data_IF_341558413299
#
_entry.id   IF_341558413299
#
_cell.length_a   1.000
_cell.length_b   1.000
_cell.length_c   1.000
_cell.angle_alpha   90.00
_cell.angle_beta   90.00
_cell.angle_gamma   90.00
#
_symmetry.space_group_name_H-M   'P 1'
#
loop_
_entity.id
_entity.type
_entity.pdbx_description
1 polymer ?
#
# COMPACT_ATOMS: atom_id res chain seq x y z
N UNK A 1 -40.97 5.31 -17.38
CA UNK A 1 -39.79 4.36 -17.55
C UNK A 1 -39.00 5.39 -16.73
N UNK A 2 -38.22 4.94 -15.42
CA UNK A 2 -36.84 5.42 -14.64
C UNK A 2 -35.87 4.98 -15.44
N UNK A 3 -35.27 5.94 -16.21
CA UNK A 3 -33.64 5.62 -16.70
C UNK A 3 -32.49 5.76 -14.99
N UNK A 4 -32.40 4.22 -14.77
CA UNK A 4 -30.97 4.62 -13.79
C UNK A 4 -29.88 4.90 -14.55
N UNK A 5 -29.35 6.15 -14.01
CA UNK A 5 -28.23 7.02 -14.26
C UNK A 5 -27.48 6.47 -13.37
N UNK A 6 -26.88 6.13 -13.59
CA UNK A 6 -25.20 4.95 -12.82
C UNK A 6 -24.01 5.75 -12.91
N UNK A 7 -23.91 6.32 -12.08
CA UNK A 7 -22.55 7.43 -12.05
C UNK A 7 -21.24 6.84 -11.71
N UNK A 8 -20.69 5.71 -12.55
CA UNK A 8 -19.23 5.36 -12.66
C UNK A 8 -18.28 6.63 -12.40
N UNK A 9 -17.60 6.96 -11.07
CA UNK A 9 -16.55 7.07 -10.91
C UNK A 9 -15.11 6.25 -11.79
N UNK A 10 -14.42 6.90 -12.04
CA UNK A 10 -13.38 7.04 -12.69
C UNK A 10 -12.14 5.79 -12.28
N UNK A 11 -12.92 5.28 -10.69
CA UNK A 11 -11.98 4.83 -10.06
C UNK A 11 -13.12 3.10 -10.15
N UNK A 12 -14.32 3.31 -9.97
CA UNK A 12 -14.93 2.24 -10.56
C UNK A 12 -14.98 1.70 -11.91
N UNK A 13 -14.25 2.29 -12.96
CA UNK A 13 -13.85 1.75 -13.86
C UNK A 13 -12.68 1.07 -14.32
N UNK A 14 -11.96 1.18 -13.10
CA UNK A 14 -10.07 0.27 -13.32
C UNK A 14 -10.30 -0.57 -12.35
N UNK A 15 -11.72 -0.62 -11.45
CA UNK A 15 -11.86 -1.44 -10.52
C UNK A 15 -12.37 -2.83 -11.86
N UNK A 16 -13.38 -2.05 -12.60
CA UNK A 16 -14.23 -3.27 -13.33
C UNK A 16 -13.11 -3.92 -14.62
N UNK A 17 -12.07 -3.16 -15.25
CA UNK A 17 -11.09 -3.49 -15.85
C UNK A 17 -10.24 -4.13 -15.00
N UNK A 18 -9.99 -4.55 -14.23
CA UNK A 18 -8.87 -5.29 -13.68
C UNK A 18 -10.16 -6.54 -13.18
N UNK A 19 -10.92 -6.57 -13.12
CA UNK A 19 -11.93 -7.90 -13.21
C UNK A 19 -12.34 -8.27 -13.86
N UNK A 20 -12.78 -7.20 -14.96
CA UNK A 20 -12.78 -8.02 -16.40
C UNK A 20 -11.63 -8.60 -17.05
N UNK A 21 -10.72 -8.21 -16.97
CA UNK A 21 -8.98 -9.27 -17.15
C UNK A 21 -9.06 -10.32 -16.50
N UNK A 22 -9.14 -10.34 -15.22
CA UNK A 22 -9.26 -11.62 -14.52
C UNK A 22 -9.97 -12.30 -14.61
N UNK A 23 -11.24 -12.04 -15.23
CA UNK A 23 -12.43 -12.91 -16.01
C UNK A 23 -11.99 -13.28 -17.63
N UNK A 24 -11.58 -12.78 -17.79
CA UNK A 24 -11.37 -13.30 -19.79
C UNK A 24 -10.14 -14.35 -19.46
N UNK A 25 -9.31 -14.26 -18.28
CA UNK A 25 -8.53 -15.47 -18.21
C UNK A 25 -8.81 -16.64 -17.42
N UNK A 26 -10.33 -16.67 -17.33
CA UNK A 26 -11.34 -17.73 -16.99
C UNK A 26 -10.90 -18.91 -17.86
N UNK A 27 -10.23 -19.65 -18.26
CA UNK A 27 -10.03 -20.79 -19.43
C UNK A 27 -9.51 -21.50 -19.12
N UNK A 28 -9.92 -22.19 -17.89
CA UNK A 28 -9.11 -23.83 -17.75
C UNK A 28 -7.99 -24.36 -16.69
N UNK A 29 -7.72 -23.56 -15.82
CA UNK A 29 -7.14 -23.85 -14.51
C UNK A 29 -7.73 -23.74 -13.30
N UNK A 30 -7.92 -24.70 -12.73
CA UNK A 30 -8.71 -24.95 -11.41
C UNK A 30 -8.11 -23.94 -10.29
N UNK A 31 -9.17 -22.85 -9.86
CA UNK A 31 -8.65 -22.38 -8.94
C UNK A 31 -7.92 -23.04 -7.28
N UNK A 32 -6.91 -22.33 -6.69
CA UNK A 32 -6.92 -23.34 -5.72
C UNK A 32 -7.37 -22.35 -4.59
N UNK A 33 -7.54 -23.05 -3.61
CA UNK A 33 -8.31 -22.59 -2.34
C UNK A 33 -7.37 -22.93 -1.02
N UNK A 34 -7.00 -21.55 -0.37
CA UNK A 34 -7.07 -21.43 1.29
C UNK A 34 -7.92 -22.30 1.80
N UNK A 35 -7.82 -22.91 2.43
CA UNK A 35 -8.55 -23.66 3.28
C UNK A 35 -8.47 -25.28 3.41
N UNK A 36 -8.61 -25.64 4.99
CA UNK A 36 -8.08 -26.90 5.63
C UNK A 36 -8.35 -28.32 4.35
N UNK A 37 -9.04 -28.22 3.71
CA UNK A 37 -10.18 -29.18 2.63
C UNK A 37 -8.62 -28.96 1.29
N UNK A 38 -7.54 -28.35 1.14
CA UNK A 38 -7.00 -28.52 0.46
C UNK A 38 -5.68 -29.54 0.64
N UNK A 39 -5.45 -30.12 -0.30
CA UNK A 39 -4.13 -30.70 -0.28
C UNK A 39 -2.67 -29.78 -0.10
N UNK A 40 -3.02 -28.50 -0.20
CA UNK A 40 -1.60 -28.03 -0.16
C UNK A 40 -1.58 -26.90 1.20
N UNK A 41 -2.66 -27.12 2.07
CA UNK A 41 -2.67 -26.69 2.82
C UNK A 41 -2.89 -27.90 4.05
N UNK A 42 -1.97 -27.28 5.56
CA UNK A 42 -1.97 -28.44 6.74
C UNK A 42 -2.72 -27.24 8.19
N UNK A 43 -3.75 -28.01 7.94
CA UNK A 43 -4.56 -26.92 9.16
C UNK A 43 -3.90 -27.49 10.87
N UNK A 44 -3.59 -26.18 11.46
CA UNK A 44 -3.18 -26.29 12.91
C UNK A 44 -4.17 -25.81 13.68
N UNK A 45 -4.16 -25.70 15.43
CA UNK A 45 -5.44 -25.58 16.02
C UNK A 45 -5.81 -24.09 15.87
N UNK A 46 -4.62 -23.17 15.74
CA UNK A 46 -4.42 -21.85 15.82
C UNK A 46 -4.22 -20.73 14.23
N UNK A 47 -3.63 -22.13 13.44
CA UNK A 47 -3.06 -21.09 12.35
C UNK A 47 -3.15 -22.70 10.94
N UNK A 48 -3.32 -21.96 9.50
CA UNK A 48 -3.37 -22.46 8.53
C UNK A 48 -2.18 -22.82 7.71
N UNK A 49 -1.35 -23.51 7.65
CA UNK A 49 -0.13 -23.79 6.85
C UNK A 49 0.03 -23.99 5.15
N UNK A 50 0.26 -23.19 4.25
CA UNK A 50 -0.43 -23.58 2.84
C UNK A 50 1.57 -23.46 2.04
N UNK A 51 1.28 -24.58 1.22
CA UNK A 51 2.73 -24.42 0.67
C UNK A 51 2.03 -24.51 -0.70
N UNK A 52 2.16 -23.58 -1.56
CA UNK A 52 1.73 -23.65 -2.91
C UNK A 52 3.02 -24.15 -4.39
N UNK A 53 4.13 -24.44 -3.77
CA UNK A 53 5.20 -25.13 -4.33
C UNK A 53 4.65 -25.78 -5.96
N UNK A 54 5.60 -24.84 -6.53
CA UNK A 54 4.88 -26.01 -7.99
C UNK A 54 3.56 -25.58 -8.59
N UNK A 55 3.02 -25.01 -8.49
CA UNK A 55 1.72 -24.81 -8.96
C UNK A 55 1.92 -22.65 -10.10
N UNK A 56 1.27 -22.88 -10.47
CA UNK A 56 1.07 -21.40 -11.16
C UNK A 56 -0.01 -21.12 -11.36
N UNK A 57 -1.20 -22.01 -10.51
CA UNK A 57 -2.66 -21.96 -10.61
C UNK A 57 -3.08 -20.47 -9.30
N UNK A 58 -3.94 -19.55 -9.79
CA UNK A 58 -4.56 -18.72 -8.82
C UNK A 58 -4.79 -19.22 -7.61
N UNK A 59 -4.12 -18.68 -6.23
CA UNK A 59 -4.59 -18.86 -5.27
C UNK A 59 -5.60 -17.92 -4.76
N UNK A 60 -6.86 -18.28 -4.00
CA UNK A 60 -8.01 -17.68 -4.12
C UNK A 60 -8.30 -18.21 -1.83
N UNK A 61 -8.17 -16.85 -1.46
CA UNK A 61 -9.15 -16.90 -0.21
C UNK A 61 -10.15 -16.31 0.09
N UNK A 62 -11.26 -16.60 0.09
CA UNK A 62 -12.96 -16.27 0.31
C UNK A 62 -13.37 -17.08 1.39
N UNK A 63 -13.02 -17.92 2.05
CA UNK A 63 -14.25 -18.10 3.28
C UNK A 63 -13.55 -18.72 4.02
N UNK A 64 -12.21 -18.17 4.66
CA UNK A 64 -11.65 -18.52 5.59
C UNK A 64 -12.70 -17.90 6.69
N UNK A 65 -13.43 -18.65 8.06
CA UNK A 65 -13.88 -18.23 9.49
C UNK A 65 -15.58 -18.54 9.05
N UNK A 66 -15.93 -18.67 7.89
CA UNK A 66 -17.22 -18.69 7.80
C UNK A 66 -18.43 -20.00 7.73
N UNK A 67 -17.42 -21.43 7.78
CA UNK A 67 -17.85 -22.30 7.73
C UNK A 67 -17.17 -23.42 9.03
N UNK A 68 -17.62 -23.14 10.03
CA UNK A 68 -16.98 -24.22 11.32
C UNK A 68 -15.66 -24.22 11.42
N UNK A 69 -14.61 -23.40 10.80
CA UNK A 69 -13.35 -23.71 11.17
C UNK A 69 -13.21 -23.14 12.19
N UNK A 70 -13.41 -23.55 13.49
CA UNK A 70 -12.48 -23.31 14.97
C UNK A 70 -11.04 -22.56 14.70
N UNK A 71 -11.42 -21.43 15.30
CA UNK A 71 -9.73 -20.42 15.88
C UNK A 71 -8.48 -20.73 14.41
N UNK A 72 -9.14 -20.53 13.19
CA UNK A 72 -7.95 -20.15 12.51
C UNK A 72 -7.85 -18.60 12.94
N UNK A 73 -6.74 -18.61 12.97
CA UNK A 73 -6.13 -16.74 13.52
C UNK A 73 -5.08 -16.26 12.40
N UNK A 74 -4.25 -17.12 12.22
CA UNK A 74 -3.10 -16.82 11.28
C UNK A 74 -2.98 -17.93 9.97
N UNK A 75 -2.79 -17.09 8.95
CA UNK A 75 -2.41 -18.25 7.78
C UNK A 75 -1.46 -17.79 6.99
N UNK A 76 -0.21 -18.61 6.97
CA UNK A 76 1.03 -18.64 6.33
C UNK A 76 1.46 -19.51 4.54
N UNK A 77 1.69 -18.57 3.52
CA UNK A 77 1.56 -18.88 2.59
C UNK A 77 2.69 -18.99 1.90
N UNK A 78 3.28 -20.05 1.57
CA UNK A 78 4.62 -20.06 1.03
C UNK A 78 4.30 -20.37 -0.79
N UNK A 79 5.37 -19.71 -1.58
CA UNK A 79 5.64 -20.41 -3.14
C UNK A 79 4.60 -19.86 -4.00
N UNK A 80 3.47 -19.10 -3.59
CA UNK A 80 2.48 -19.22 -4.81
C UNK A 80 2.75 -17.70 -5.64
N UNK A 81 1.77 -18.23 -7.38
CA UNK A 81 2.17 -17.28 -7.65
C UNK A 81 1.17 -16.30 -7.85
N UNK A 82 0.18 -16.22 -7.41
CA UNK A 82 -0.83 -14.97 -7.51
C UNK A 82 -1.61 -15.62 -6.30
N UNK A 83 -1.84 -14.84 -5.67
CA UNK A 83 -3.01 -14.84 -4.55
C UNK A 83 -4.23 -13.75 -4.43
N UNK A 84 -5.15 -13.78 -4.37
CA UNK A 84 -6.25 -13.29 -4.67
C UNK A 84 -7.23 -13.54 -2.67
N UNK A 85 -7.04 -12.21 -1.93
CA UNK A 85 -7.78 -11.93 -1.14
C UNK A 85 -9.05 -11.34 -0.86
N UNK A 86 -10.11 -12.28 -0.73
CA UNK A 86 -11.46 -11.36 -0.39
C UNK A 86 -11.24 -10.45 0.49
N UNK A 87 -12.28 -9.52 -0.03
CA UNK A 87 -12.36 -8.02 0.62
C UNK A 87 -12.82 -8.04 2.21
N UNK A 88 -13.56 -9.14 2.70
CA UNK A 88 -14.18 -9.89 3.92
C UNK A 88 -13.57 -10.79 4.81
N UNK A 89 -12.26 -10.60 4.15
CA UNK A 89 -11.26 -11.53 5.29
C UNK A 89 -10.96 -10.97 6.26
N UNK A 90 -10.84 -11.00 7.38
CA UNK A 90 -10.09 -10.41 8.08
C UNK A 90 -8.91 -11.62 9.12
N UNK A 91 -7.76 -11.23 8.76
CA UNK A 91 -6.93 -12.46 9.46
C UNK A 91 -5.44 -12.29 9.45
N UNK A 92 -4.76 -12.45 10.39
CA UNK A 92 -3.53 -12.43 10.67
C UNK A 92 -2.71 -13.14 8.75
N UNK A 93 -2.03 -12.68 8.18
CA UNK A 93 -1.35 -13.42 7.13
C UNK A 93 0.27 -12.90 6.57
N UNK A 94 0.74 -14.15 6.86
CA UNK A 94 2.17 -14.54 6.69
C UNK A 94 2.61 -14.86 5.72
N UNK A 95 3.25 -14.22 4.72
CA UNK A 95 3.83 -14.25 2.75
C UNK A 95 5.02 -14.62 2.77
N UNK A 96 5.05 -15.66 2.06
CA UNK A 96 6.99 -16.21 2.06
C UNK A 96 6.72 -16.70 0.31
N UNK A 97 7.71 -15.76 -0.01
CA UNK A 97 8.05 -16.08 -1.99
C UNK A 97 7.16 -16.12 -2.80
N UNK A 98 5.81 -15.05 -1.97
CA UNK A 98 4.63 -15.17 -3.12
C UNK A 98 4.54 -13.91 -4.30
N UNK A 99 4.38 -14.07 -5.36
CA UNK A 99 4.85 -13.29 -6.36
C UNK A 99 3.81 -12.24 -6.62
N UNK A 100 2.71 -12.01 -6.27
CA UNK A 100 1.44 -11.56 -6.20
C UNK A 100 0.78 -11.59 -5.12
N UNK A 101 -0.01 -11.02 -4.51
CA UNK A 101 -0.75 -10.68 -3.24
C UNK A 101 -1.94 -9.32 -3.86
N UNK A 102 -3.19 -9.52 -4.08
CA UNK A 102 -4.11 -8.73 -4.70
C UNK A 102 -5.16 -9.33 -3.75
N UNK A 103 -5.32 -7.81 -2.72
CA UNK A 103 -6.77 -7.43 -1.97
C UNK A 103 -7.54 -7.35 -2.86
N UNK A 104 -8.90 -8.13 -2.85
CA UNK A 104 -9.88 -7.35 -3.82
C UNK A 104 -10.52 -5.74 -3.02
N UNK A 105 -10.31 -6.14 -2.20
CA UNK A 105 -11.27 -4.86 -1.06
C UNK A 105 -10.85 -4.52 0.00
N UNK A 106 -11.08 -3.44 0.71
CA UNK A 106 -10.92 -3.08 2.51
C UNK A 106 -12.06 -3.36 3.24
N UNK A 107 -12.34 -4.59 4.05
CA UNK A 107 -12.83 -5.47 4.75
C UNK A 107 -13.65 -3.98 5.81
N UNK A 108 -14.95 -3.76 5.73
CA UNK A 108 -15.86 -3.17 6.75
C UNK A 108 -16.38 -3.34 7.67
N UNK A 109 -15.66 -4.87 8.07
CA UNK A 109 -16.32 -6.03 9.18
C UNK A 109 -15.64 -6.17 10.18
N UNK A 110 -13.77 -5.61 10.34
CA UNK A 110 -12.89 -6.31 10.84
C UNK A 110 -13.13 -5.73 12.08
N UNK A 111 -13.57 -6.77 13.46
CA UNK A 111 -13.72 -6.14 14.55
C UNK A 111 -12.08 -5.58 15.20
N UNK A 112 -12.11 -4.17 15.41
CA UNK A 112 -11.50 -3.02 15.83
C UNK A 112 -10.30 -3.37 17.23
N UNK A 113 -11.06 -4.43 17.98
CA UNK A 113 -10.51 -4.94 19.41
C UNK A 113 -9.41 -5.87 18.99
N UNK A 114 -9.50 -6.62 17.20
CA UNK A 114 -8.86 -7.63 17.14
C UNK A 114 -7.26 -7.30 16.66
N UNK A 115 -6.50 -7.51 16.82
CA UNK A 115 -4.99 -7.14 16.08
C UNK A 115 -4.81 -7.97 15.30
N UNK A 116 -4.47 -7.69 14.30
CA UNK A 116 -4.00 -8.84 12.90
C UNK A 116 -2.36 -8.03 12.50
N UNK A 117 -1.75 -9.27 12.11
CA UNK A 117 -0.27 -8.79 11.47
C UNK A 117 -0.48 -9.51 10.06
N UNK A 118 0.27 -8.29 9.54
CA UNK A 118 0.80 -8.66 7.51
C UNK A 118 2.30 -8.61 7.65
N UNK A 119 2.75 -9.92 7.28
CA UNK A 119 3.94 -10.30 6.88
C UNK A 119 4.19 -10.52 5.93
N UNK A 120 5.24 -9.78 5.32
CA UNK A 120 5.59 -10.37 3.74
C UNK A 120 7.52 -10.48 3.84
N UNK A 121 7.98 -11.48 2.94
CA UNK A 121 8.93 -11.88 3.19
C UNK A 121 9.62 -12.16 1.14
N UNK A 122 10.30 -11.65 0.68
CA UNK A 122 10.17 -12.16 -1.09
C UNK A 122 8.83 -12.00 -1.34
N UNK A 123 8.03 -11.01 -1.24
CA UNK A 123 6.49 -10.98 -1.83
C UNK A 123 6.32 -9.68 -2.19
N UNK A 124 5.67 -9.82 -2.92
CA UNK A 124 4.84 -8.72 -3.69
C UNK A 124 3.32 -8.45 -3.15
N UNK A 125 2.59 -6.79 -2.66
CA UNK A 125 1.51 -6.61 -2.55
C UNK A 125 1.26 -5.84 -3.04
N UNK A 126 -0.69 -5.84 -3.95
CA UNK A 126 -1.10 -4.26 -4.08
C UNK A 126 -1.16 -3.40 -2.88
N UNK A 127 -1.13 -3.62 -1.87
CA UNK A 127 -2.04 -3.16 -0.74
C UNK A 127 -1.59 -3.90 0.83
N UNK A 128 -0.81 -3.07 2.01
CA UNK A 128 -1.39 -3.79 3.17
C UNK A 128 -2.58 -3.08 3.88
N UNK A 129 -3.31 -4.37 4.46
CA UNK A 129 -4.92 -4.53 4.65
C UNK A 129 -4.83 -2.64 5.45
N UNK A 130 -5.79 -2.26 6.05
CA UNK A 130 -5.94 -0.92 6.76
C UNK A 130 -6.60 -1.53 8.07
N UNK A 131 -6.66 -2.39 8.14
CA UNK A 131 -6.82 -3.02 9.29
C UNK A 131 -5.75 -3.79 10.62
N UNK A 132 -5.02 -4.02 10.08
CA UNK A 132 -3.77 -4.67 10.71
C UNK A 132 -3.27 -3.35 11.21
N UNK A 133 -2.75 -4.00 12.37
CA UNK A 133 -1.87 -3.63 13.48
C UNK A 133 -0.63 -3.69 14.14
N UNK A 134 -0.21 -4.19 13.11
CA UNK A 134 1.21 -4.30 12.79
C UNK A 134 1.58 -4.99 11.33
N UNK A 135 2.77 -4.53 10.94
CA UNK A 135 3.13 -4.86 9.06
C UNK A 135 4.77 -4.73 9.34
N UNK A 136 5.07 -6.10 8.91
CA UNK A 136 6.73 -6.60 8.64
C UNK A 136 6.79 -6.95 6.92
N UNK A 137 7.62 -5.92 6.46
CA UNK A 137 7.87 -6.43 5.30
C UNK A 137 9.50 -6.43 5.36
N UNK A 138 9.99 -7.56 4.38
CA UNK A 138 11.33 -8.10 4.20
C UNK A 138 11.34 -8.48 2.76
N UNK A 139 12.60 -8.22 1.84
CA UNK A 139 12.92 -8.23 0.55
C UNK A 139 11.52 -8.37 0.05
N UNK A 140 10.76 -6.92 0.12
CA UNK A 140 9.36 -6.97 -0.08
C UNK A 140 8.67 -5.61 -0.96
N UNK A 141 7.40 -5.54 -2.01
CA UNK A 141 7.08 -4.77 -2.36
C UNK A 141 5.40 -4.54 -2.73
N UNK A 142 5.45 -3.30 -2.02
CA UNK A 142 3.73 -2.98 -1.00
C UNK A 142 3.94 -1.72 -1.89
N UNK A 143 2.65 -1.53 -3.48
CA UNK A 143 2.00 0.03 -3.82
C UNK A 143 1.70 0.91 -2.73
N UNK A 144 0.78 0.42 -1.97
CA UNK A 144 0.04 1.40 -0.99
C UNK A 144 0.11 0.94 0.72
N UNK A 145 0.28 1.72 1.66
CA UNK A 145 0.61 1.29 3.13
C UNK A 145 -0.30 2.78 3.71
N UNK A 146 -1.61 1.93 4.04
CA UNK A 146 -2.36 2.82 5.11
C UNK A 146 -2.81 2.54 5.83
N UNK A 147 -2.11 3.43 6.50
CA UNK A 147 -2.97 3.67 8.53
C UNK A 147 -3.94 4.11 8.65
N UNK A 148 -5.09 3.44 8.92
CA UNK A 148 -6.70 3.93 9.16
C UNK A 148 -6.89 3.43 10.53
N UNK A 149 -6.18 2.78 11.49
CA UNK A 149 -6.43 2.30 12.66
C UNK A 149 -5.11 2.41 13.94
N UNK A 150 -5.59 1.81 15.08
CA UNK A 150 -4.32 1.94 15.74
C UNK A 150 -3.22 0.89 15.68
N UNK A 151 -2.35 0.77 14.37
CA UNK A 151 -1.08 0.32 14.18
C UNK A 151 -0.10 0.76 15.68
N UNK A 152 0.24 -0.48 15.85
CA UNK A 152 1.43 -0.22 16.70
C UNK A 152 2.98 -0.36 16.11
N UNK A 153 3.19 -0.73 15.35
CA UNK A 153 4.13 -1.38 14.51
C UNK A 153 4.33 -1.33 13.15
N UNK A 154 5.00 -0.54 12.23
CA UNK A 154 5.45 -0.88 11.16
C UNK A 154 7.19 -0.95 10.70
N UNK A 155 7.19 -2.08 9.87
CA UNK A 155 8.76 -2.46 10.39
C UNK A 155 8.75 -2.70 8.39
N UNK A 156 9.90 -2.20 7.77
CA UNK A 156 10.25 -2.88 6.62
C UNK A 156 12.07 -2.39 6.32
N UNK A 157 12.46 -3.60 5.58
CA UNK A 157 13.83 -4.08 5.25
C UNK A 157 13.91 -4.31 3.85
N UNK A 158 14.84 -4.14 3.18
CA UNK A 158 15.20 -4.30 2.37
C UNK A 158 14.02 -3.68 1.33
N UNK A 159 12.80 -3.36 1.18
CA UNK A 159 11.60 -2.95 0.77
C UNK A 159 11.71 -2.08 -0.20
N UNK A 160 10.24 -2.61 -1.07
CA UNK A 160 9.91 -1.28 -1.85
C UNK A 160 8.28 -0.27 -1.42
N UNK A 161 8.39 0.62 -0.67
CA UNK A 161 6.98 1.12 -0.58
C UNK A 161 6.44 2.43 -1.48
N UNK A 162 5.33 2.10 -2.07
CA UNK A 162 4.71 3.40 -2.93
C UNK A 162 4.82 4.34 -2.33
N UNK A 163 3.29 3.94 -1.63
CA UNK A 163 2.78 5.15 -1.19
C UNK A 163 2.65 4.70 0.52
N UNK A 164 3.30 5.50 1.33
CA UNK A 164 2.98 5.89 3.00
C UNK A 164 2.22 6.66 3.49
N UNK A 165 1.04 6.11 3.77
CA UNK A 165 0.07 7.15 3.92
C UNK A 165 -0.43 6.98 5.63
N UNK A 166 -1.00 7.88 5.97
CA UNK A 166 -1.70 7.71 7.43
C UNK A 166 -2.77 8.57 7.40
N UNK A 167 -3.81 8.01 7.56
CA UNK A 167 -5.11 8.76 7.22
C UNK A 167 -5.52 9.62 8.35
N UNK A 168 -5.28 9.14 9.53
CA UNK A 168 -5.70 9.69 10.34
C UNK A 168 -4.63 10.10 11.85
N UNK A 169 -4.78 11.08 12.61
CA UNK A 169 -3.94 10.95 13.80
C UNK A 169 -3.78 9.52 14.40
N UNK A 170 -2.42 9.12 14.84
CA UNK A 170 -1.93 8.01 15.36
C UNK A 170 -1.00 8.19 16.38
N UNK A 171 -1.32 7.35 17.61
CA UNK A 171 -0.60 7.65 18.46
C UNK A 171 0.72 6.22 19.00
N UNK A 172 1.76 6.53 19.28
CA UNK A 172 2.12 5.63 19.89
C UNK A 172 2.88 4.78 18.83
N UNK A 173 2.82 4.97 17.65
CA UNK A 173 3.04 4.12 16.58
C UNK A 173 4.19 4.18 16.50
N UNK A 174 5.12 3.08 16.05
CA UNK A 174 6.98 2.92 15.67
C UNK A 174 7.05 2.43 13.84
N UNK A 175 7.21 3.15 13.56
CA UNK A 175 7.87 3.20 11.73
C UNK A 175 8.86 2.75 11.94
N UNK A 176 9.32 1.93 11.85
CA UNK A 176 11.07 1.56 10.72
C UNK A 176 11.37 1.05 9.65
N UNK A 177 12.05 2.03 8.94
CA UNK A 177 12.38 1.59 7.40
C UNK A 177 13.85 1.69 7.49
N UNK A 178 14.31 0.54 7.02
CA UNK A 178 15.90 0.08 6.46
C UNK A 178 15.89 -0.22 5.06
N UNK A 179 17.09 0.40 4.71
CA UNK A 179 18.03 -0.12 3.27
C UNK A 179 16.69 -0.22 2.59
N UNK A 180 15.62 0.43 2.20
CA UNK A 180 14.52 0.40 1.72
C UNK A 180 14.39 1.62 0.75
N UNK A 181 13.66 2.11 -0.02
CA UNK A 181 12.92 3.18 -1.49
C UNK A 181 11.19 3.38 -0.87
N UNK A 182 11.10 4.38 -0.63
CA UNK A 182 9.94 5.23 -0.41
C UNK A 182 9.45 6.11 -1.45
N UNK A 183 8.43 5.71 -2.40
CA UNK A 183 7.98 6.51 -3.81
C UNK A 183 7.71 7.92 -3.25
N UNK A 184 6.85 8.05 -1.92
CA UNK A 184 6.11 9.30 -1.87
C UNK A 184 5.22 9.08 -0.24
N UNK A 185 5.55 9.99 0.02
CA UNK A 185 5.07 9.97 1.60
C UNK A 185 3.63 11.01 1.92
N UNK A 186 2.75 10.77 2.45
CA UNK A 186 1.43 11.89 2.71
C UNK A 186 0.61 11.42 3.49
N UNK A 187 0.55 12.63 4.05
CA UNK A 187 -0.87 12.38 5.32
C UNK A 187 -0.24 12.15 6.63
N UNK A 188 0.96 11.63 6.91
CA UNK A 188 1.63 10.80 8.11
C UNK A 188 1.25 11.89 9.44
N UNK A 189 0.12 11.46 10.13
CA UNK A 189 0.11 12.47 11.20
C UNK A 189 0.64 11.81 12.37
N UNK A 190 1.53 11.75 13.77
CA UNK A 190 1.63 10.87 14.25
C UNK A 190 2.42 12.05 15.48
N UNK A 191 1.01 11.47 16.58
CA UNK A 191 1.09 11.57 17.73
C UNK A 191 1.76 11.19 19.18
N UNK A 192 2.06 11.53 20.04
CA UNK A 192 1.83 11.17 21.37
C UNK A 192 3.00 9.77 21.64
N UNK A 193 4.38 10.40 21.30
CA UNK A 193 5.57 9.34 21.88
C UNK A 193 5.74 8.40 20.31
N UNK A 194 4.62 9.02 19.37
CA UNK A 194 5.44 8.47 17.90
C UNK A 194 6.22 8.74 17.45
N UNK A 195 7.15 7.58 16.47
CA UNK A 195 8.28 7.39 16.42
C UNK A 195 8.43 7.00 14.75
N UNK A 196 9.43 7.86 13.84
CA UNK A 196 9.36 7.33 12.95
C UNK A 196 11.01 7.25 12.25
N UNK A 197 11.33 6.02 11.83
CA UNK A 197 12.89 5.87 11.81
C UNK A 197 13.63 5.87 10.99
N UNK A 198 13.93 6.30 9.63
CA UNK A 198 14.57 6.34 8.86
C UNK A 198 15.76 6.11 8.10
N UNK A 199 16.76 4.34 7.93
CA UNK A 199 17.62 4.37 8.38
C UNK A 199 18.42 4.22 6.77
N UNK A 200 19.22 4.75 5.78
CA UNK A 200 19.96 4.15 4.80
C UNK A 200 18.78 3.61 3.42
N UNK A 201 17.65 5.17 3.91
CA UNK A 201 16.34 5.01 2.97
C UNK A 201 16.13 5.90 1.99
N UNK A 202 16.08 5.96 0.83
CA UNK A 202 15.75 7.13 -0.03
C UNK A 202 14.26 7.14 -0.35
N UNK A 203 13.86 8.76 -0.70
CA UNK A 203 12.70 9.03 0.10
C UNK A 203 12.63 9.53 -1.51
N UNK A 204 11.75 9.35 -2.45
CA UNK A 204 11.66 10.12 -3.98
C UNK A 204 10.61 11.54 -3.74
N UNK A 205 9.47 11.32 -2.85
CA UNK A 205 8.49 12.44 -2.90
C UNK A 205 8.09 12.30 -1.41
N UNK A 206 8.22 13.56 -1.09
CA UNK A 206 7.37 14.32 0.35
C UNK A 206 6.47 15.43 -0.25
N UNK A 207 4.99 14.82 0.11
CA UNK A 207 4.37 15.99 -0.35
C UNK A 207 3.70 16.83 0.53
N UNK A 208 3.44 18.29 0.42
CA UNK A 208 2.79 19.22 0.90
C UNK A 208 2.24 19.03 2.17
N UNK A 209 2.83 19.42 3.55
CA UNK A 209 1.86 19.38 4.85
C UNK A 209 1.52 17.77 5.24
N UNK A 210 2.46 16.56 4.49
CA UNK A 210 2.42 15.50 4.46
C UNK A 210 3.02 14.70 5.77
N UNK A 211 4.05 15.36 6.76
CA UNK A 211 4.37 14.64 7.66
C UNK A 211 3.97 15.71 9.04
N UNK A 212 3.13 15.60 9.61
CA UNK A 212 2.88 16.46 10.97
C UNK A 212 3.16 15.89 12.38
N UNK A 213 4.44 16.14 13.27
CA UNK A 213 4.45 15.57 14.17
C UNK A 213 3.83 16.51 15.31
N UNK A 214 3.69 15.94 16.64
CA UNK A 214 3.23 16.38 17.61
C UNK A 214 3.66 15.32 18.93
N UNK A 215 4.62 15.85 19.93
CA UNK A 215 5.21 14.54 21.10
C UNK A 215 5.87 13.49 20.74
N UNK A 216 6.66 13.67 19.44
CA UNK A 216 6.63 13.00 18.14
C UNK A 216 8.24 12.92 18.05
N UNK A 217 8.97 11.95 17.09
CA UNK A 217 10.08 11.75 16.68
C UNK A 217 10.08 11.80 14.99
N UNK A 218 10.84 12.31 14.42
CA UNK A 218 11.73 11.43 13.13
C UNK A 218 12.95 11.83 13.16
N UNK A 219 13.77 10.87 12.74
CA UNK A 219 15.27 10.49 12.50
C UNK A 219 15.10 9.74 11.64
N UNK A 220 16.17 10.62 10.65
CA UNK A 220 16.64 10.05 9.20
C UNK A 220 17.82 10.36 9.50
N UNK A 221 18.26 8.92 8.77
CA UNK A 221 20.15 8.55 9.35
C UNK A 221 20.54 7.55 7.54
N UNK A 222 21.69 8.31 7.49
CA UNK A 222 22.05 8.11 6.03
C UNK A 222 21.14 8.09 4.86
N UNK A 223 20.29 8.99 4.69
CA UNK A 223 18.97 8.42 3.77
C UNK A 223 19.65 10.09 2.79
N UNK A 224 18.27 9.60 1.61
CA UNK A 224 18.67 10.34 0.28
C UNK A 224 16.93 10.82 0.52
N UNK A 225 17.14 12.21 0.29
CA UNK A 225 15.53 12.80 0.25
C UNK A 225 15.68 13.78 -1.14
N UNK A 226 15.00 12.93 -2.63
CA UNK A 226 15.13 13.48 -3.53
C UNK A 226 14.22 14.45 -3.85
N UNK A 227 13.28 14.69 -3.19
CA UNK A 227 11.71 16.07 -3.20
C UNK A 227 11.12 16.06 -2.56
N UNK A 228 10.79 17.26 -2.16
CA UNK A 228 10.34 17.96 -0.97
C UNK A 228 9.74 19.12 -0.94
N UNK A 229 8.13 19.10 -1.33
CA UNK A 229 7.12 20.09 -1.14
C UNK A 229 7.95 21.26 0.00
N UNK A 230 7.22 22.24 -0.15
CA UNK A 230 6.96 23.51 0.60
C UNK A 230 6.35 22.90 2.42
N UNK A 231 6.52 23.26 3.02
CA UNK A 231 6.01 22.89 4.60
C UNK A 231 5.70 21.54 4.61
N UNK A 232 6.72 20.71 3.73
CA UNK A 232 6.59 19.26 3.51
C UNK A 232 6.03 18.42 5.44
N UNK A 233 7.17 18.80 6.39
CA UNK A 233 6.93 18.48 7.83
C UNK A 233 6.77 19.35 8.43
N UNK A 234 5.39 19.55 9.55
CA UNK A 234 5.07 20.03 10.13
C UNK A 234 5.71 19.94 11.91
N UNK A 235 5.77 20.67 12.53
CA UNK A 235 6.52 20.58 14.06
C UNK A 235 5.50 21.04 14.45
N UNK A 236 4.26 20.57 15.49
CA UNK A 236 3.50 20.76 16.60
C UNK A 236 4.93 20.84 18.20
N UNK A 237 3.89 20.97 19.25
CA UNK A 237 4.29 21.01 20.80
C UNK A 237 5.35 19.18 21.00
N UNK A 238 6.12 19.29 21.26
CA UNK A 238 7.19 18.89 21.89
C UNK A 238 7.84 17.34 20.88
N UNK A 239 7.36 17.82 19.41
CA UNK A 239 8.01 17.29 18.34
C UNK A 239 9.80 17.51 18.31
N UNK A 240 10.23 16.36 17.54
CA UNK A 240 11.35 16.54 17.64
C UNK A 240 11.83 16.17 15.64
N UNK A 241 12.92 16.59 14.99
CA UNK A 241 13.75 15.92 13.86
C UNK A 241 15.05 15.93 13.97
N UNK A 242 15.56 14.73 13.59
CA UNK A 242 16.86 14.75 13.74
C UNK A 242 17.00 14.42 12.15
N UNK A 243 18.70 14.93 11.59
CA UNK A 243 19.01 14.35 10.11
C UNK A 243 20.61 13.85 10.40
N UNK A 244 20.59 13.18 9.94
CA UNK A 244 22.30 12.67 10.43
C UNK A 244 22.60 12.10 8.94
N UNK A 245 23.65 12.29 8.20
CA UNK A 245 24.04 12.19 6.54
C UNK A 245 23.34 12.15 5.89
N UNK A 246 22.16 12.73 5.88
CA UNK A 246 20.98 12.73 4.64
C UNK A 246 21.34 13.87 3.74
N UNK A 247 21.02 13.13 2.11
CA UNK A 247 21.33 13.93 1.16
C UNK A 247 19.99 14.46 0.81
N UNK A 248 20.19 15.66 0.58
CA UNK A 248 19.16 16.18 -0.35
C UNK A 248 18.18 17.51 0.63
N UNK A 249 16.90 17.67 0.80
CA UNK A 249 16.21 18.98 1.07
C UNK A 249 14.98 18.69 1.55
N UNK A 250 14.66 19.17 2.72
CA UNK A 250 13.55 18.86 4.17
C UNK A 250 13.03 20.61 3.78
N UNK A 251 12.14 20.36 3.67
CA UNK A 251 11.05 21.79 4.36
C UNK A 251 10.57 21.62 5.34
N UNK A 252 10.90 22.44 6.37
CA UNK A 252 10.32 22.39 8.06
C UNK A 252 9.29 23.47 7.78
N UNK A 253 7.66 23.87 8.49
CA UNK A 253 7.35 24.37 9.14
C UNK A 253 7.06 24.18 10.70
N UNK A 254 6.95 25.35 10.99
CA UNK A 254 6.34 25.88 12.33
C UNK A 254 4.56 25.28 12.57
N UNK A 255 3.71 25.33 14.13
CA UNK A 255 2.73 25.22 13.47
C UNK A 255 1.91 26.78 13.47
N UNK A 256 0.99 26.70 12.55
CA UNK A 256 0.41 27.73 12.05
C UNK A 256 0.04 28.14 13.87
N UNK A 257 0.25 29.05 14.45
CA UNK A 257 -0.37 29.62 15.68
C UNK A 257 -1.45 30.43 14.87
N UNK A 258 -2.90 30.06 14.86
CA UNK A 258 -3.75 30.96 14.78
C UNK A 258 -3.90 32.05 15.86
N UNK A 259 -3.18 33.25 15.33
CA UNK A 259 -3.06 34.46 16.28
C UNK A 259 -4.85 34.36 16.66
N UNK A 260 -5.35 34.06 17.51
CA UNK A 260 -6.45 34.88 17.90
C UNK A 260 -6.24 35.94 18.56
N UNK A 261 -6.42 36.88 17.85
CA UNK A 261 -6.71 38.00 17.96
C UNK A 261 -7.82 38.24 18.94
N UNK A 262 -7.58 39.16 20.23
CA UNK A 262 -8.86 39.09 21.50
C UNK A 262 -10.04 39.74 20.39
N UNK A 263 -10.89 39.46 20.00
CA UNK A 263 -11.83 39.59 19.22
C UNK A 263 -12.24 41.19 20.50
N UNK A 264 -12.24 42.52 19.77
CA UNK A 264 -12.89 43.58 21.07
C UNK A 264 -14.32 43.57 21.16
N UNK A 265 -14.68 43.39 22.46
CA UNK A 265 -16.34 43.21 22.95
C UNK A 265 -16.98 44.29 22.33
N UNK A 266 -17.69 43.57 21.80
CA UNK A 266 -19.18 44.16 21.14
C UNK A 266 -19.67 45.73 22.08
N UNK A 267 -19.56 46.80 21.46
CA UNK A 267 -20.11 47.78 22.19
C UNK A 267 -21.71 47.43 23.13
N UNK A 268 -21.84 47.89 24.23
CA UNK A 268 -22.65 47.86 25.46
C UNK A 268 -23.67 48.12 24.28
N UNK A 269 -25.14 47.95 24.24
CA UNK A 269 -25.79 48.21 23.84
C UNK A 269 -26.93 49.56 24.64
N UNK A 270 -27.00 50.82 24.04
CA UNK A 270 -27.08 51.89 25.18
C UNK A 270 -28.70 51.33 24.99
N UNK A 271 -29.31 51.63 26.15
CA UNK A 271 -30.55 51.93 25.96
C UNK A 271 -31.72 52.52 25.45
N UNK A 272 -31.76 52.23 24.22
CA UNK A 272 -32.78 53.54 23.68
C UNK A 272 -34.15 53.30 24.07
N UNK A 273 -34.63 54.92 24.52
CA UNK A 273 -36.24 54.83 24.97
C UNK A 273 -37.47 54.49 24.54
N UNK A 274 -38.46 53.94 24.68
CA UNK A 274 -39.03 53.17 24.10
C UNK A 274 -40.34 54.89 23.55
N UNK A 275 -40.58 54.25 21.86
CA UNK A 275 -41.59 55.16 21.48
C UNK A 275 -41.48 55.32 19.33
N UNK A 276 -40.45 54.56 18.95
CA UNK A 276 -39.95 55.06 17.66
C UNK A 276 -40.46 53.37 17.17
N UNK A 277 -41.96 53.16 16.29
CA UNK A 277 -41.51 52.18 15.15
C UNK A 277 -40.57 51.72 14.34
N UNK A 278 -40.32 50.40 14.39
CA UNK A 278 -39.34 49.77 13.04
C UNK A 278 -39.42 50.55 11.73
N UNK A 279 -38.46 51.12 10.53
CA UNK A 279 -38.92 51.30 9.83
C UNK A 279 -38.69 50.13 8.95
N UNK A 280 -39.51 49.51 7.74
CA UNK A 280 -39.84 48.27 7.24
C UNK A 280 -38.93 47.91 6.29
N UNK A 281 -38.25 46.56 6.23
CA UNK A 281 -37.22 45.74 6.30
C UNK A 281 -37.90 46.59 3.95
N UNK A 282 -36.46 46.91 3.76
CA UNK A 282 -36.55 47.31 2.20
C UNK A 282 -36.29 45.73 1.36
N UNK A 283 -36.60 45.09 0.71
CA UNK A 283 -36.49 43.51 0.17
C UNK A 283 -35.25 43.51 -0.36
N UNK A 284 -34.10 43.27 -0.06
CA UNK A 284 -33.55 42.84 -1.02
C UNK A 284 -33.29 41.71 -2.13
N UNK A 285 -33.05 42.22 -3.69
CA UNK A 285 -32.92 41.42 -4.62
C UNK A 285 -32.81 40.18 -3.89
N UNK A 286 -33.16 39.12 -4.20
CA UNK A 286 -32.62 37.74 -3.92
C UNK A 286 -31.68 37.21 -5.27
N UNK A 287 -30.66 37.42 -4.86
CA UNK A 287 -29.08 36.85 -5.84
C UNK A 287 -29.46 34.98 -6.01
N UNK A 288 -30.00 34.61 -6.69
CA UNK A 288 -29.93 33.47 -7.20
C UNK A 288 -28.54 32.76 -7.70
N UNK A 289 -27.74 32.06 -7.35
CA UNK A 289 -26.94 31.48 -7.51
C UNK A 289 -26.44 30.39 -8.76
N UNK A 290 -26.10 31.90 -10.26
CA UNK A 290 -25.75 31.22 -11.12
C UNK A 290 -24.70 29.67 -11.24
N UNK A 291 -25.91 28.55 -11.75
CA UNK A 291 -25.77 27.38 -11.95
C UNK A 291 -25.07 27.40 -13.18
N UNK A 292 -23.73 27.75 -13.19
CA UNK A 292 -23.17 27.09 -14.40
C UNK A 292 -22.29 25.82 -14.68
N UNK A 293 -23.49 25.44 -15.66
CA UNK A 293 -23.15 23.78 -16.07
C UNK A 293 -21.19 23.99 -16.99
N UNK A 294 -20.03 23.41 -16.35
CA UNK A 294 -19.30 23.05 -16.88
C UNK A 294 -19.16 21.08 -17.06
N UNK A 295 -20.68 21.09 -18.10
CA UNK A 295 -21.34 20.02 -18.99
C UNK A 295 -21.45 20.14 -20.20
N UNK A 296 -20.04 20.80 -20.99
CA UNK A 296 -20.53 20.84 -22.19
C UNK A 296 -19.39 20.37 -23.51
N UNK A 297 -18.06 20.51 -22.74
CA UNK A 297 -16.86 20.02 -23.39
C UNK A 297 -16.46 18.64 -23.01
N UNK A 298 -17.38 17.55 -22.28
CA UNK A 298 -16.17 16.76 -22.17
C UNK A 298 -17.33 15.35 -23.23
N UNK A 299 -17.97 15.70 -23.68
CA UNK A 299 -18.97 14.41 -24.43
C UNK A 299 -18.22 14.07 -26.07
N UNK A 300 -17.58 15.00 -26.68
CA UNK A 300 -16.81 14.43 -27.99
C UNK A 300 -15.75 13.80 -27.56
N UNK A 301 -14.88 13.43 -26.64
CA UNK A 301 -14.24 13.07 -26.43
C UNK A 301 -14.00 11.88 -25.85
N UNK A 302 -14.99 11.64 -24.82
CA UNK A 302 -15.29 10.02 -24.57
C UNK A 302 -15.88 9.38 -25.62
N UNK A 303 -16.69 9.67 -26.55
CA UNK A 303 -17.30 8.68 -27.64
C UNK A 303 -16.27 8.65 -28.73
N UNK A 304 -15.20 9.73 -28.80
CA UNK A 304 -14.13 9.16 -29.95
C UNK A 304 -13.42 8.03 -29.01
N UNK A 305 -12.95 8.04 -28.23
CA UNK A 305 -12.28 6.76 -26.86
C UNK A 305 -13.08 5.52 -27.11
N UNK A 306 -14.79 5.57 -26.79
CA UNK A 306 -15.31 4.24 -26.57
C UNK A 306 -14.93 3.68 -28.45
N UNK A 307 -15.48 4.69 -29.55
CA UNK A 307 -14.80 4.54 -30.73
C UNK A 307 -13.79 3.76 -31.45
N UNK A 308 -12.72 4.02 -30.75
CA UNK A 308 -11.32 3.62 -30.86
C UNK A 308 -11.02 2.84 -30.41
N UNK A 309 -11.33 2.27 -29.28
CA UNK A 309 -11.16 1.10 -28.10
C UNK A 309 -12.18 -0.30 -29.08
N UNK A 310 -13.65 0.22 -29.54
CA UNK A 310 -14.26 -0.88 -30.58
C UNK A 310 -13.55 -1.37 -31.85
N UNK A 311 -12.95 -0.14 -32.19
CA UNK A 311 -12.01 0.28 -33.27
C UNK A 311 -10.91 -1.09 -33.28
N UNK A 312 -10.08 -0.94 -32.22
CA UNK A 312 -9.27 -1.83 -32.00
C UNK A 312 -9.65 -3.28 -31.52
N UNK A 313 -10.59 -3.26 -31.07
CA UNK A 313 -10.56 -4.78 -30.91
C UNK A 313 -11.64 -5.69 -31.89
N UNK A 314 -11.98 -4.63 -32.94
CA UNK A 314 -12.72 -5.38 -34.17
C UNK A 314 -11.72 -5.81 -34.75
N UNK A 315 -10.16 -4.72 -35.12
CA UNK A 315 -9.21 -5.04 -36.18
C UNK A 315 -8.40 -5.77 -35.39
N UNK A 316 -8.31 -6.29 -33.57
CA UNK A 316 -7.10 -7.77 -33.08
C UNK A 316 -8.18 -8.83 -33.90
N UNK A 317 -9.29 -8.99 -34.11
CA UNK A 317 -9.98 -10.28 -34.70
C UNK A 317 -9.50 -10.73 -36.54
N UNK A 318 -8.81 -9.40 -36.68
CA UNK A 318 -8.86 -9.47 -38.57
C UNK A 318 -6.98 -9.63 -38.69
N UNK A 319 -6.49 -10.16 -38.50
CA UNK A 319 -5.04 -10.22 -38.48
C UNK A 319 -4.98 -12.19 -37.86
N UNK A 320 -5.20 -12.70 -39.21
CA UNK A 320 -4.71 -14.08 -39.23
C UNK A 320 -3.35 -14.03 -39.72
N UNK A 321 -2.28 -14.48 -38.98
CA UNK A 321 -0.93 -15.11 -39.80
C UNK A 321 0.42 -13.97 -39.28
N UNK A 322 0.74 -14.08 -38.56
CA UNK A 322 2.40 -13.60 -38.41
C UNK A 322 2.84 -14.78 -38.13
N UNK A 323 3.08 -15.68 -38.62
CA UNK A 323 4.49 -16.97 -39.05
C UNK A 323 5.55 -16.72 -38.59
N UNK A 324 5.75 -17.54 -37.31
CA UNK A 324 6.89 -18.15 -36.71
C UNK A 324 7.96 -17.42 -37.70
N UNK A 325 8.91 -16.19 -37.88
CA UNK A 325 10.04 -16.44 -38.57
C UNK A 325 10.81 -17.28 -37.34
N UNK A 326 11.45 -17.81 -37.79
CA UNK A 326 12.95 -18.79 -37.15
C UNK A 326 13.93 -17.61 -36.62
N UNK A 327 14.27 -17.62 -35.55
CA UNK A 327 15.63 -17.53 -34.69
C UNK A 327 16.39 -18.06 -35.31
N UNK A 328 17.74 -17.65 -36.10
CA UNK A 328 18.95 -18.80 -36.24
C UNK A 328 19.74 -19.40 -34.70
N UNK A 329 20.33 -20.67 -34.79
CA UNK A 329 20.56 -21.62 -34.19
C UNK A 329 21.95 -20.96 -33.64
N UNK A 330 22.81 -20.25 -32.53
CA UNK A 330 23.79 -19.95 -32.33
C UNK A 330 24.13 -19.33 -31.23
N UNK A 331 24.07 -19.32 -30.33
CA UNK A 331 24.04 -18.56 -28.85
C UNK A 331 23.43 -19.60 -27.52
N UNK A 332 23.50 -20.88 -27.89
CA UNK A 332 23.99 -21.91 -26.49
C UNK A 332 25.14 -22.77 -26.15
N UNK A 333 25.85 -22.24 -26.51
CA UNK A 333 27.47 -23.47 -26.88
C UNK A 333 28.16 -22.38 -25.84
N UNK A 334 27.95 -20.66 -25.57
CA UNK A 334 28.97 -20.50 -24.87
C UNK A 334 28.70 -20.17 -23.43
N UNK A 335 27.45 -20.51 -22.79
CA UNK A 335 27.23 -20.99 -21.56
C UNK A 335 26.69 -22.18 -20.36
N UNK A 336 27.23 -23.19 -21.31
CA UNK A 336 27.19 -24.02 -20.87
C UNK A 336 28.78 -24.89 -20.51
N UNK A 337 29.80 -24.29 -20.97
CA UNK A 337 31.44 -24.44 -20.55
C UNK A 337 31.56 -23.38 -19.71
N UNK A 338 30.38 -22.57 -19.21
CA UNK A 338 31.13 -21.63 -17.72
C UNK A 338 30.37 -22.02 -16.58
N UNK A 339 29.67 -22.89 -16.83
CA UNK A 339 28.86 -23.64 -15.80
C UNK A 339 29.51 -24.71 -15.35
N UNK A 340 29.74 -25.19 -16.18
CA UNK A 340 31.06 -26.35 -15.77
C UNK A 340 32.68 -26.54 -15.04
N UNK A 341 32.81 -25.08 -15.01
CA UNK A 341 34.19 -24.53 -14.19
C UNK A 341 34.02 -24.35 -12.65
N UNK A 342 33.15 -23.81 -12.50
CA UNK A 342 32.65 -23.50 -10.92
C UNK A 342 32.42 -24.18 -10.35
N UNK A 343 31.90 -25.59 -10.81
CA UNK A 343 31.05 -26.78 -9.83
C UNK A 343 32.80 -27.71 -9.83
N UNK A 344 34.04 -27.36 -10.45
CA UNK A 344 34.74 -28.14 -10.12
C UNK A 344 36.16 -27.03 -8.80
N UNK A 345 36.07 -25.30 -9.00
CA UNK A 345 36.52 -25.15 -7.94
C UNK A 345 35.83 -25.57 -6.36
N UNK A 346 34.53 -25.23 -6.50
CA UNK A 346 33.99 -25.62 -5.46
C UNK A 346 34.26 -27.26 -4.33
N UNK A 347 33.96 -28.11 -5.19
CA UNK A 347 34.67 -29.40 -4.62
C UNK A 347 35.74 -29.31 -4.34
N UNK A 348 37.02 -28.64 -4.85
CA UNK A 348 38.22 -28.96 -4.33
C UNK A 348 38.56 -27.89 -3.00
N UNK A 349 37.62 -27.02 -2.86
CA UNK A 349 37.68 -26.36 -1.45
C UNK A 349 37.28 -27.05 0.08
N UNK A 350 36.21 -27.62 -0.21
CA UNK A 350 35.69 -28.78 0.66
C UNK A 350 36.09 -29.78 1.23
N UNK A 351 36.94 -30.10 0.34
CA UNK A 351 38.03 -31.19 0.95
C UNK A 351 38.98 -31.19 1.87
N UNK A 352 39.75 -29.36 1.54
CA UNK A 352 40.81 -29.64 2.61
C UNK A 352 40.96 -28.47 3.88
N UNK A 353 39.22 -28.52 4.21
CA UNK A 353 38.90 -28.44 5.72
C UNK A 353 38.50 -29.72 6.24
N UNK A 354 38.81 -30.63 6.45
CA UNK A 354 38.19 -31.56 6.57
C UNK A 354 39.40 -32.56 7.31
N UNK A 355 40.57 -31.90 7.17
CA UNK A 355 42.19 -32.40 7.83
C UNK A 355 42.71 -31.91 8.61
N UNK A 356 42.18 -31.11 9.70
CA UNK A 356 43.33 -31.01 10.78
C UNK A 356 42.59 -31.56 12.24
N UNK A 357 43.94 -32.46 12.84
CA UNK A 357 43.49 -32.65 14.24
C UNK A 357 43.58 -31.94 15.65
N UNK A 358 42.68 -32.00 16.18
CA UNK A 358 42.34 -31.56 17.72
C UNK A 358 43.62 -31.68 18.27
N UNK A 359 43.84 -30.51 18.54
CA UNK A 359 45.34 -31.01 19.64
C UNK A 359 44.89 -30.54 21.32
N UNK A 360 44.76 -31.61 21.88
CA UNK A 360 43.73 -31.10 23.69
C UNK A 360 44.86 -30.25 24.09
N UNK A 361 44.61 -29.50 25.04
CA UNK A 361 45.28 -29.10 26.27
C UNK A 361 44.58 -29.80 27.37
N UNK A 362 45.22 -30.17 28.18
CA UNK A 362 44.70 -30.12 29.96
C UNK A 362 45.84 -30.25 30.49
N UNK A 363 46.21 -29.66 32.18
CA UNK A 363 45.93 -28.31 32.63
C UNK A 363 46.60 -27.26 32.55
#
# INVERSE_FOLDING_TARGET
MMELQLHVTRRTLLVVVVVMVSSLLGNGLGDLQVSSDSKYCTQHPTFLYCDFLGTQELVVMESLGKRGEQMVSTVYIHNAGQVLVASDICISLVAFSVTNITFSGIPETCNPNQHFSFKLVDSNANLAPPYISQLDMQRSTTQQVSIDRDVRSFSATNSVIGHLKVSKPVKALNIKVENSLIDNIEKLHLESKSQLVLYNVTVNKITQSSIYLKESSMNIWTGTIKTSLEKAVILGPGASVSLKDTDGKVSLAGPQEVASMPTPAPPRQEHRPPGIPPPTPQTAPQQTPCNQSVLVWAFPTVLAAVEAIIILINCTNWFPSLKRRRLPQGLEEGNLRMMRQTEVDHKEKVQKSVTRPFRSQSP
#
